data_IF_363808906423
#
_entry.id   IF_363808906423
#
_cell.length_a   1.000
_cell.length_b   1.000
_cell.length_c   1.000
_cell.angle_alpha   90.00
_cell.angle_beta   90.00
_cell.angle_gamma   90.00
#
_symmetry.space_group_name_H-M   'P 1'
#
loop_
_entity.id
_entity.type
_entity.pdbx_description
1 polymer ?
#
# COMPACT_ATOMS: atom_id res chain seq x y z
N UNK A 1 -33.12 9.33 -27.14
CA UNK A 1 -31.60 8.18 -27.35
C UNK A 1 -31.13 8.27 -25.89
N UNK A 2 -30.78 9.11 -25.05
CA UNK A 2 -30.42 9.48 -23.34
C UNK A 2 -31.46 10.09 -22.76
N UNK A 3 -32.01 9.65 -21.52
CA UNK A 3 -32.86 10.20 -20.22
C UNK A 3 -32.17 11.51 -19.83
N UNK A 4 -30.40 10.94 -19.57
CA UNK A 4 -29.65 12.38 -19.52
C UNK A 4 -28.18 11.87 -19.76
N UNK A 5 -27.75 13.23 -20.05
CA UNK A 5 -26.49 13.18 -20.57
C UNK A 5 -26.05 14.76 -19.87
N UNK A 6 -25.04 14.36 -18.78
CA UNK A 6 -24.25 15.38 -18.67
C UNK A 6 -22.62 15.13 -18.60
N UNK A 7 -21.95 16.78 -19.18
CA UNK A 7 -20.36 16.33 -18.95
C UNK A 7 -19.87 17.35 -18.48
N UNK A 8 -19.22 17.71 -17.43
CA UNK A 8 -18.31 18.41 -16.91
C UNK A 8 -16.62 18.62 -17.27
N UNK A 9 -16.36 19.46 -17.30
CA UNK A 9 -14.90 20.09 -17.84
C UNK A 9 -14.61 21.19 -16.84
N UNK A 10 -13.62 20.75 -16.44
CA UNK A 10 -12.58 21.84 -15.18
C UNK A 10 -11.40 22.01 -15.17
N UNK A 11 -11.08 22.89 -14.79
CA UNK A 11 -9.51 23.25 -14.97
C UNK A 11 -9.26 24.21 -13.71
N UNK A 12 -7.94 23.70 -13.11
CA UNK A 12 -7.94 24.63 -11.84
C UNK A 12 -5.87 25.39 -12.23
N UNK A 13 -5.43 26.58 -12.04
CA UNK A 13 -4.11 27.07 -11.75
C UNK A 13 -3.59 26.75 -10.35
N UNK A 14 -2.86 26.54 -9.87
CA UNK A 14 -2.36 26.66 -8.97
C UNK A 14 -1.14 26.76 -9.00
N UNK A 15 -0.57 28.05 -7.88
CA UNK A 15 0.64 28.84 -8.11
C UNK A 15 1.69 28.98 -6.53
N UNK A 16 2.82 28.44 -6.74
CA UNK A 16 3.59 28.01 -5.64
C UNK A 16 4.86 28.85 -5.44
N UNK A 17 5.47 29.90 -4.52
CA UNK A 17 6.67 30.55 -4.74
C UNK A 17 7.98 29.41 -5.10
N UNK A 18 7.87 28.31 -4.18
CA UNK A 18 8.60 27.46 -4.22
C UNK A 18 9.38 27.08 -5.43
N UNK A 19 8.12 26.48 -6.28
CA UNK A 19 8.33 25.50 -7.31
C UNK A 19 6.94 25.73 -8.28
N UNK A 20 6.90 27.23 -8.14
CA UNK A 20 5.97 27.27 -9.54
C UNK A 20 4.61 27.21 -9.67
N UNK A 21 4.33 27.21 -10.80
CA UNK A 21 2.75 26.69 -10.98
C UNK A 21 2.27 25.94 -12.05
N UNK A 22 1.27 25.16 -11.81
CA UNK A 22 0.41 24.47 -13.30
C UNK A 22 -1.14 24.33 -13.16
N UNK A 23 -1.48 24.18 -14.10
CA UNK A 23 -2.77 23.53 -14.25
C UNK A 23 -3.13 21.95 -14.22
N UNK A 24 -4.40 21.88 -13.82
CA UNK A 24 -4.58 20.53 -13.61
C UNK A 24 -6.76 20.37 -14.26
N UNK A 25 -6.76 19.69 -15.25
CA UNK A 25 -7.74 19.31 -15.53
C UNK A 25 -8.45 18.10 -15.31
N UNK A 26 -9.94 18.21 -15.04
CA UNK A 26 -10.60 17.13 -14.63
C UNK A 26 -11.94 16.94 -16.16
N UNK A 27 -12.12 16.00 -16.54
CA UNK A 27 -13.28 15.77 -17.36
C UNK A 27 -13.86 14.58 -16.98
N UNK A 28 -15.53 14.83 -16.78
CA UNK A 28 -16.21 13.59 -16.59
C UNK A 28 -17.65 13.41 -17.02
N UNK A 29 -18.09 12.37 -17.53
CA UNK A 29 -19.79 12.38 -17.74
C UNK A 29 -20.48 11.60 -16.82
N UNK A 30 -21.53 11.48 -17.09
CA UNK A 30 -22.93 10.97 -16.40
C UNK A 30 -23.76 10.59 -18.05
N UNK A 31 -23.91 9.42 -17.84
CA UNK A 31 -25.03 9.07 -19.20
C UNK A 31 -26.08 8.27 -18.33
N UNK A 32 -27.37 8.51 -18.35
CA UNK A 32 -28.42 7.31 -18.17
C UNK A 32 -29.27 7.33 -19.09
N UNK A 33 -28.73 6.20 -19.85
CA UNK A 33 -29.32 5.68 -21.11
C UNK A 33 -31.24 5.71 -20.97
N UNK A 34 -31.28 5.18 -19.73
CA UNK A 34 -33.03 4.34 -19.49
C UNK A 34 -32.79 4.44 -17.48
N UNK A 35 -33.99 4.36 -17.25
CA UNK A 35 -33.98 4.85 -15.59
C UNK A 35 -33.03 3.86 -14.83
N UNK A 36 -33.42 2.98 -15.07
CA UNK A 36 -32.82 1.92 -14.27
C UNK A 36 -31.29 1.47 -14.41
N UNK A 37 -30.23 2.62 -15.23
CA UNK A 37 -29.30 2.29 -15.54
C UNK A 37 -27.89 3.94 -15.49
N UNK A 38 -27.05 3.97 -14.82
CA UNK A 38 -26.41 4.81 -14.88
C UNK A 38 -24.83 4.58 -15.48
N UNK A 39 -24.33 5.19 -16.08
CA UNK A 39 -23.16 5.06 -16.51
C UNK A 39 -22.16 6.56 -16.32
N UNK A 40 -21.09 6.17 -15.71
CA UNK A 40 -20.08 7.47 -15.16
C UNK A 40 -18.48 7.33 -15.77
N UNK A 41 -18.15 8.25 -16.30
CA UNK A 41 -16.60 8.21 -16.22
C UNK A 41 -16.25 9.47 -15.89
N UNK A 42 -14.72 9.25 -15.60
CA UNK A 42 -13.55 10.42 -14.65
C UNK A 42 -12.36 10.08 -15.28
N UNK A 43 -11.58 11.36 -15.90
CA UNK A 43 -10.25 12.06 -16.52
C UNK A 43 -9.77 12.87 -15.84
N UNK A 44 -9.04 12.81 -14.71
CA UNK A 44 -8.35 13.51 -13.55
C UNK A 44 -6.89 13.91 -13.81
N UNK A 45 -6.68 14.90 -14.06
CA UNK A 45 -5.00 15.28 -13.56
C UNK A 45 -4.74 16.17 -11.87
N UNK A 46 -4.06 15.52 -11.34
CA UNK A 46 -3.69 15.78 -10.16
C UNK A 46 -2.00 15.84 -9.54
N UNK A 47 -2.03 16.80 -8.57
CA UNK A 47 -0.38 17.51 -8.17
C UNK A 47 -0.32 17.21 -6.91
N UNK A 48 0.31 16.61 -5.76
CA UNK A 48 0.83 17.06 -4.69
C UNK A 48 2.08 17.93 -4.36
N UNK A 49 1.98 19.23 -3.81
CA UNK A 49 3.13 19.64 -3.51
C UNK A 49 3.95 19.13 -2.55
N UNK A 50 5.60 19.41 -2.41
CA UNK A 50 6.23 19.12 -1.62
C UNK A 50 5.30 20.07 -0.20
N UNK A 51 5.66 19.29 0.71
CA UNK A 51 4.88 19.85 1.89
C UNK A 51 6.53 21.15 2.46
N UNK A 52 5.87 21.63 3.61
CA UNK A 52 7.09 22.50 4.16
C UNK A 52 8.37 21.70 5.10
N UNK A 53 8.00 20.88 5.34
CA UNK A 53 9.11 19.69 6.15
C UNK A 53 9.79 18.66 4.89
N UNK A 54 9.36 18.56 3.58
CA UNK A 54 9.89 17.80 2.68
C UNK A 54 11.26 18.94 2.28
N UNK A 55 10.67 20.33 2.15
CA UNK A 55 11.42 20.71 1.73
C UNK A 55 12.54 21.82 2.44
N UNK A 56 12.57 21.55 4.15
CA UNK A 56 13.03 22.40 4.54
C UNK A 56 13.25 22.13 6.57
N UNK A 57 12.91 20.80 6.65
CA UNK A 57 13.06 20.23 8.11
C UNK A 57 14.02 20.17 8.94
N UNK A 58 15.12 20.16 7.58
CA UNK A 58 16.46 20.12 7.52
C UNK A 58 17.00 18.33 6.92
N UNK A 59 18.41 18.31 7.33
CA UNK A 59 18.51 16.70 7.46
C UNK A 59 19.08 16.42 8.66
N UNK A 60 19.04 15.24 8.70
CA UNK A 60 19.46 14.44 9.94
C UNK A 60 20.11 13.14 9.41
N UNK A 61 20.91 12.29 10.39
CA UNK A 61 21.92 11.39 9.98
C UNK A 61 21.09 9.94 10.05
N UNK A 62 21.76 8.82 9.06
CA UNK A 62 21.24 7.71 9.52
C UNK A 62 22.62 6.61 8.95
N UNK A 63 21.90 5.93 9.63
CA UNK A 63 23.21 4.92 9.84
C UNK A 63 22.76 3.17 9.06
N UNK A 64 22.57 2.87 8.02
CA UNK A 64 21.91 2.01 7.41
C UNK A 64 22.66 0.82 7.45
N UNK A 65 22.02 -0.48 7.13
CA UNK A 65 22.38 -1.42 6.84
C UNK A 65 22.43 -2.08 5.30
N UNK A 66 23.40 -2.00 4.58
CA UNK A 66 23.34 -2.17 3.00
C UNK A 66 24.65 -3.06 2.67
N UNK A 67 24.87 -3.40 1.71
CA UNK A 67 25.91 -4.42 1.01
C UNK A 67 26.23 -3.35 -0.25
N UNK A 68 27.47 -3.16 -0.17
CA UNK A 68 28.26 -2.49 -0.98
C UNK A 68 28.31 -3.64 -2.30
N UNK A 69 27.68 -2.95 -3.96
CA UNK A 69 27.93 -3.78 -4.47
C UNK A 69 29.43 -4.11 -5.44
N UNK A 70 30.22 -2.92 -4.70
CA UNK A 70 31.74 -3.11 -5.22
C UNK A 70 32.70 -4.01 -4.06
N UNK A 71 31.85 -4.76 -2.78
CA UNK A 71 32.75 -5.79 -1.94
C UNK A 71 33.41 -6.95 -2.85
N UNK A 72 33.75 -6.79 -2.93
CA UNK A 72 34.78 -8.53 -3.52
C UNK A 72 34.72 -9.63 -3.31
N UNK A 73 33.87 -9.90 -2.04
CA UNK A 73 33.10 -11.14 -1.72
C UNK A 73 31.97 -12.08 -1.36
N UNK A 74 30.87 -10.47 -1.35
CA UNK A 74 29.75 -10.24 -1.12
C UNK A 74 28.96 -9.41 -1.98
N UNK A 75 29.55 -8.49 -2.53
CA UNK A 75 29.36 -7.48 -3.47
C UNK A 75 28.82 -8.61 -4.86
N UNK A 76 27.94 -7.66 -5.75
CA UNK A 76 27.73 -7.76 -7.21
C UNK A 76 28.78 -8.23 -7.60
N UNK A 77 30.23 -7.22 -7.98
CA UNK A 77 31.66 -6.97 -8.14
C UNK A 77 32.21 -8.84 -7.90
N UNK A 78 31.28 -9.92 -7.10
CA UNK A 78 32.13 -10.91 -6.94
C UNK A 78 32.14 -11.81 -7.92
N UNK A 79 30.49 -11.71 -8.45
CA UNK A 79 30.61 -12.84 -9.35
C UNK A 79 29.92 -11.96 -10.52
N UNK A 80 30.19 -10.59 -10.91
CA UNK A 80 29.62 -9.63 -12.42
C UNK A 80 30.62 -9.18 -12.44
N UNK A 81 31.72 -9.74 -13.62
CA UNK A 81 32.97 -8.59 -14.26
C UNK A 81 32.37 -7.13 -14.86
N UNK A 82 30.81 -6.94 -15.26
CA UNK A 82 30.68 -5.77 -15.48
C UNK A 82 30.83 -4.57 -14.21
N UNK A 83 30.17 -5.22 -13.23
CA UNK A 83 30.47 -4.51 -11.97
C UNK A 83 31.22 -4.24 -11.35
N UNK A 84 32.19 -5.23 -11.60
CA UNK A 84 33.89 -5.23 -11.08
C UNK A 84 34.62 -4.08 -11.95
N UNK A 85 34.46 -3.80 -13.02
CA UNK A 85 34.89 -3.06 -14.36
C UNK A 85 34.44 -1.50 -13.99
N UNK A 86 33.26 -1.20 -13.84
CA UNK A 86 33.03 -0.25 -12.86
C UNK A 86 33.57 0.07 -11.51
N UNK A 87 33.22 -0.34 -10.80
CA UNK A 87 33.89 -0.27 -9.38
C UNK A 87 35.78 -0.22 -9.84
N UNK A 88 35.92 -0.85 -10.58
CA UNK A 88 37.72 -0.67 -10.44
C UNK A 88 37.83 1.53 -11.83
N UNK A 89 36.83 1.07 -12.42
CA UNK A 89 37.19 2.60 -13.36
C UNK A 89 36.62 4.10 -12.09
N UNK A 90 35.83 3.54 -10.88
CA UNK A 90 35.82 4.60 -10.15
C UNK A 90 36.75 4.28 -8.93
N UNK A 91 37.76 3.93 -9.41
CA UNK A 91 39.04 4.07 -8.56
C UNK A 91 39.01 2.77 -7.17
N UNK A 92 37.87 1.95 -7.28
CA UNK A 92 38.11 1.18 -6.11
C UNK A 92 38.96 0.13 -6.09
N UNK A 93 39.80 -0.36 -4.91
CA UNK A 93 40.99 -1.48 -4.77
C UNK A 93 39.93 -2.77 -5.50
N UNK A 94 40.67 -3.54 -6.44
CA UNK A 94 40.34 -4.97 -6.90
C UNK A 94 39.97 -5.86 -5.69
N UNK A 95 40.42 -5.82 -4.35
CA UNK A 95 40.21 -6.63 -2.89
C UNK A 95 39.55 -5.74 -1.95
N UNK A 96 38.79 -4.56 -2.68
CA UNK A 96 38.16 -3.70 -1.57
C UNK A 96 36.88 -4.85 -0.92
N UNK A 97 36.85 -4.24 0.35
CA UNK A 97 35.84 -4.88 1.62
C UNK A 97 34.88 -4.10 2.30
N UNK A 98 33.60 -4.01 1.99
CA UNK A 98 33.24 -3.28 2.84
C UNK A 98 33.55 -3.50 4.27
N UNK A 99 33.34 -2.57 5.47
CA UNK A 99 33.39 -2.57 6.80
C UNK A 99 32.23 -2.27 7.76
N UNK A 100 32.10 -2.95 8.75
CA UNK A 100 30.87 -2.59 9.73
C UNK A 100 30.76 -1.62 10.77
N UNK A 101 30.28 -1.04 11.28
CA UNK A 101 30.38 0.26 12.19
C UNK A 101 31.38 -0.70 13.27
N UNK A 102 32.00 -1.31 13.76
CA UNK A 102 32.89 -1.53 14.28
C UNK A 102 34.26 -1.90 13.59
N UNK A 103 34.50 -1.71 12.66
CA UNK A 103 35.81 -1.48 11.57
C UNK A 103 35.75 -2.54 11.01
N UNK A 104 35.21 -3.93 10.95
CA UNK A 104 35.87 -4.89 10.84
C UNK A 104 35.13 -5.26 9.31
N UNK A 105 35.85 -6.12 8.37
CA UNK A 105 34.79 -6.69 6.98
C UNK A 105 34.27 -7.33 7.12
N UNK A 106 32.80 -6.96 6.65
CA UNK A 106 31.78 -7.65 6.69
C UNK A 106 31.52 -9.30 6.45
N UNK A 107 31.11 -10.52 6.94
CA UNK A 107 30.90 -11.13 6.88
C UNK A 107 30.22 -12.25 6.56
N UNK A 108 28.80 -11.88 5.36
CA UNK A 108 27.85 -12.54 4.96
C UNK A 108 27.34 -11.34 3.57
N UNK A 109 26.46 -11.45 2.34
CA UNK A 109 25.97 -11.07 1.77
C UNK A 109 24.40 -10.03 2.48
N UNK A 110 24.24 -10.24 3.27
CA UNK A 110 23.65 -9.28 4.72
C UNK A 110 24.52 -7.91 4.54
N UNK A 111 25.34 -7.57 3.91
CA UNK A 111 26.10 -6.46 4.74
C UNK A 111 26.04 -6.41 6.04
N UNK A 112 26.42 -4.95 6.36
CA UNK A 112 26.70 -4.13 7.22
C UNK A 112 26.18 -2.87 7.68
N UNK A 113 26.13 -2.72 8.86
CA UNK A 113 25.88 -0.77 9.27
C UNK A 113 26.85 0.01 9.08
N UNK A 114 27.18 0.98 8.10
CA UNK A 114 27.98 1.58 7.93
C UNK A 114 29.02 2.33 9.08
N UNK A 115 30.05 2.15 9.43
CA UNK A 115 30.53 3.32 10.42
C UNK A 115 30.42 4.54 10.25
N UNK A 116 30.50 5.48 9.28
CA UNK A 116 29.95 6.91 9.05
C UNK A 116 28.82 6.86 8.90
N UNK A 117 27.84 8.19 8.93
CA UNK A 117 26.83 8.35 9.28
C UNK A 117 26.45 9.03 7.81
N UNK A 118 25.11 8.53 7.25
CA UNK A 118 24.72 8.98 5.85
C UNK A 118 23.85 10.31 6.02
N UNK A 119 23.63 11.19 5.19
CA UNK A 119 22.50 12.12 5.41
C UNK A 119 21.55 12.27 4.77
N UNK A 120 20.44 12.09 5.69
CA UNK A 120 18.89 11.65 4.87
C UNK A 120 18.49 12.92 5.64
N UNK A 121 16.91 13.10 5.16
CA UNK A 121 15.99 14.41 4.93
C UNK A 121 15.32 15.09 3.72
N UNK A 122 15.17 16.55 4.12
CA UNK A 122 14.65 17.37 3.77
C UNK A 122 15.55 18.23 2.37
N UNK A 123 14.88 18.19 1.03
CA UNK A 123 15.91 18.50 0.16
C UNK A 123 14.94 19.82 -0.91
N UNK A 124 15.06 20.52 -0.48
CA UNK A 124 14.63 22.29 -1.12
C UNK A 124 14.45 22.07 -2.96
N UNK A 125 15.21 21.24 -3.47
CA UNK A 125 15.00 21.03 -4.54
C UNK A 125 13.94 20.07 -5.13
N UNK A 126 12.86 19.62 -4.54
CA UNK A 126 11.90 18.87 -4.63
C UNK A 126 10.69 19.97 -5.39
N UNK A 127 10.32 18.98 -6.72
CA UNK A 127 9.23 19.16 -7.53
C UNK A 127 7.95 18.27 -6.94
N UNK A 128 6.77 19.28 -7.57
CA UNK A 128 5.16 18.18 -7.38
C UNK A 128 5.33 17.26 -7.89
N UNK A 129 4.84 15.98 -7.08
CA UNK A 129 4.42 14.86 -7.64
C UNK A 129 3.25 15.05 -8.65
N UNK A 130 3.03 14.85 -10.05
CA UNK A 130 1.96 14.20 -10.92
C UNK A 130 1.33 13.17 -10.64
N UNK A 131 -0.60 13.37 -10.95
CA UNK A 131 -0.89 12.34 -11.00
C UNK A 131 -2.21 11.96 -12.30
N UNK A 132 -2.68 11.08 -12.72
CA UNK A 132 -3.60 10.67 -13.76
C UNK A 132 -4.58 9.79 -13.23
N UNK A 133 -5.89 10.35 -12.51
CA UNK A 133 -6.73 9.38 -12.15
C UNK A 133 -7.55 9.06 -13.37
N UNK A 134 -8.07 7.55 -13.77
CA UNK A 134 -9.20 7.49 -14.32
C UNK A 134 -10.34 6.45 -13.61
N UNK A 135 -11.37 6.80 -13.81
CA UNK A 135 -12.93 5.54 -13.22
C UNK A 135 -13.45 5.67 -14.70
N UNK A 136 -14.22 4.52 -14.16
CA UNK A 136 -14.99 4.18 -14.99
C UNK A 136 -16.42 3.48 -14.34
N UNK A 137 -17.61 3.71 -14.48
CA UNK A 137 -18.53 3.10 -13.27
C UNK A 137 -19.96 2.75 -13.98
N UNK A 138 -21.03 1.79 -13.58
CA UNK A 138 -21.84 1.83 -13.29
C UNK A 138 -22.76 1.76 -12.07
N UNK A 139 -23.98 2.45 -12.62
CA UNK A 139 -25.07 2.13 -11.26
C UNK A 139 -26.28 1.16 -12.17
N UNK A 140 -26.68 0.39 -11.53
CA UNK A 140 -27.84 -0.10 -11.94
C UNK A 140 -28.98 -0.61 -10.71
N UNK A 141 -30.29 -0.37 -11.20
CA UNK A 141 -31.11 -0.17 -9.70
C UNK A 141 -32.67 -0.56 -10.64
N UNK A 142 -32.71 -1.65 -11.65
CA UNK A 142 -33.60 -2.46 -12.09
C UNK A 142 -35.08 -1.95 -11.26
N UNK A 143 -35.86 -1.65 -12.28
CA UNK A 143 -37.51 -0.94 -11.48
C UNK A 143 -38.07 -2.39 -11.86
N UNK A 144 -37.75 -3.57 -12.28
CA UNK A 144 -38.65 -4.69 -12.23
C UNK A 144 -37.92 -5.75 -11.09
N UNK A 145 -36.80 -5.49 -10.20
CA UNK A 145 -36.68 -6.10 -9.09
C UNK A 145 -36.34 -4.85 -8.04
N UNK A 146 -38.04 -4.43 -7.10
CA UNK A 146 -37.79 -3.89 -6.12
C UNK A 146 -36.67 -3.98 -4.90
N UNK A 147 -35.80 -2.81 -4.62
CA UNK A 147 -35.21 -2.33 -3.23
C UNK A 147 -33.68 -3.01 -3.41
N UNK A 148 -33.35 -3.46 -5.31
CA UNK A 148 -32.01 -3.78 -5.26
C UNK A 148 -31.50 -2.60 -6.41
N UNK A 149 -30.49 -2.43 -5.81
CA UNK A 149 -29.22 -1.28 -6.50
C UNK A 149 -27.84 -2.65 -6.33
N UNK A 150 -27.32 -1.58 -7.41
CA UNK A 150 -25.72 -2.25 -7.78
C UNK A 150 -24.37 -1.39 -8.40
N UNK A 151 -23.61 -1.08 -7.92
CA UNK A 151 -22.40 -0.32 -8.05
C UNK A 151 -21.22 -1.30 -8.50
N UNK A 152 -20.61 -0.78 -10.03
CA UNK A 152 -19.53 -1.07 -10.22
C UNK A 152 -18.34 -0.31 -10.53
N UNK A 153 -17.52 0.03 -10.20
CA UNK A 153 -16.57 0.97 -10.06
C UNK A 153 -15.14 0.86 -11.06
N UNK A 154 -14.59 0.70 -11.55
CA UNK A 154 -13.28 0.91 -12.03
C UNK A 154 -12.59 2.04 -12.32
N UNK A 155 -11.25 1.45 -11.04
CA UNK A 155 -10.39 2.79 -10.87
C UNK A 155 -8.50 2.61 -11.46
N UNK A 156 -7.83 4.00 -11.86
CA UNK A 156 -6.73 3.31 -12.07
C UNK A 156 -6.42 4.85 -12.08
N UNK A 157 -4.99 4.85 -11.21
CA UNK A 157 -4.38 6.24 -10.29
C UNK A 157 -2.40 5.59 -10.70
N UNK A 158 -1.92 7.06 -11.41
CA UNK A 158 -0.68 6.41 -11.57
C UNK A 158 -0.04 7.86 -10.86
N UNK A 159 0.83 7.93 -9.95
CA UNK A 159 1.56 8.77 -9.67
C UNK A 159 2.78 8.72 -9.91
N UNK A 160 3.39 9.96 -10.77
CA UNK A 160 4.80 9.80 -11.26
C UNK A 160 5.61 10.79 -10.30
N UNK A 161 6.96 10.77 -10.37
CA UNK A 161 8.00 11.85 -9.89
C UNK A 161 7.46 11.73 -8.15
N UNK A 162 7.36 10.79 -7.57
CA UNK A 162 6.29 10.07 -5.98
C UNK A 162 8.05 11.06 -5.27
N UNK A 163 7.79 11.46 -3.76
CA UNK A 163 8.58 12.18 -3.31
C UNK A 163 8.68 11.27 -2.04
N UNK A 164 10.05 10.32 -2.22
CA UNK A 164 10.77 9.09 -1.37
C UNK A 164 11.95 9.33 -0.61
N UNK A 165 12.70 9.10 -0.01
CA UNK A 165 13.73 8.59 0.31
C UNK A 165 13.87 7.65 -0.33
N UNK A 166 15.65 7.59 -0.54
CA UNK A 166 16.49 6.68 -1.17
C UNK A 166 17.63 5.95 -0.83
N UNK A 167 17.38 4.45 -0.43
CA UNK A 167 18.07 4.09 0.41
C UNK A 167 20.06 4.05 -0.11
N UNK A 168 20.88 3.48 0.72
CA UNK A 168 22.28 3.14 0.44
C UNK A 168 22.55 2.22 -0.34
N UNK A 169 21.80 1.07 -0.33
CA UNK A 169 21.58 -0.06 -0.87
C UNK A 169 21.25 0.54 -2.57
N UNK A 170 20.16 1.47 -2.59
CA UNK A 170 19.68 1.76 -3.93
C UNK A 170 20.33 2.50 -4.54
N UNK A 171 21.11 3.21 -4.10
CA UNK A 171 22.13 4.44 -4.57
C UNK A 171 23.00 3.85 -5.31
N UNK A 172 24.08 3.30 -4.61
CA UNK A 172 24.97 2.31 -4.76
C UNK A 172 24.69 1.19 -6.39
N UNK A 173 23.56 0.76 -6.18
CA UNK A 173 22.73 -0.38 -7.28
C UNK A 173 22.89 0.36 -8.44
N UNK A 174 21.91 1.48 -8.15
CA UNK A 174 22.01 2.46 -9.45
C UNK A 174 23.59 2.86 -10.41
N UNK A 175 24.04 3.03 -9.67
CA UNK A 175 25.31 3.49 -9.86
C UNK A 175 26.05 2.46 -10.40
N UNK A 176 26.82 1.81 -9.74
CA UNK A 176 27.31 0.41 -9.97
C UNK A 176 26.86 -1.13 -10.56
N UNK A 177 25.57 -1.34 -10.40
CA UNK A 177 25.26 -2.68 -11.19
C UNK A 177 24.31 -2.17 -12.27
N UNK A 178 23.56 -0.66 -12.49
CA UNK A 178 22.48 -0.68 -13.63
C UNK A 178 23.27 0.61 -14.45
N UNK A 179 24.49 1.11 -14.32
CA UNK A 179 25.19 1.89 -14.64
C UNK A 179 24.41 3.51 -14.81
N UNK A 180 23.62 3.67 -14.07
CA UNK A 180 23.06 4.97 -14.20
C UNK A 180 23.69 6.02 -13.13
N UNK A 181 24.32 7.35 -14.05
CA UNK A 181 25.65 7.87 -13.39
C UNK A 181 24.76 9.02 -12.21
N UNK A 182 23.06 9.21 -12.57
CA UNK A 182 22.13 10.35 -11.76
C UNK A 182 22.93 9.84 -10.16
N UNK A 183 23.26 8.78 -9.69
CA UNK A 183 23.02 7.73 -8.40
C UNK A 183 24.77 8.09 -7.95
N UNK A 184 26.00 7.94 -9.18
CA UNK A 184 26.71 8.12 -8.72
C UNK A 184 27.61 9.63 -7.85
N UNK A 185 27.00 10.38 -8.14
CA UNK A 185 27.19 11.95 -7.45
C UNK A 185 26.41 12.01 -6.21
N UNK A 186 25.90 11.02 -5.74
CA UNK A 186 25.20 11.25 -4.34
C UNK A 186 26.34 10.51 -3.34
N UNK A 187 27.40 10.10 -3.56
CA UNK A 187 28.15 9.52 -2.36
C UNK A 187 29.49 10.07 -3.04
N UNK A 188 30.47 9.60 -2.11
CA UNK A 188 31.81 10.20 -2.27
C UNK A 188 33.17 9.11 -1.41
N UNK A 189 34.15 8.43 -1.71
CA UNK A 189 34.57 7.53 -1.21
C UNK A 189 35.84 7.97 -0.91
N UNK A 190 36.95 7.44 -0.05
CA UNK A 190 38.16 7.46 -0.13
C UNK A 190 38.79 6.64 -0.79
N UNK A 191 40.20 6.91 -1.27
CA UNK A 191 41.61 5.72 -1.33
C UNK A 191 41.35 4.68 -1.63
N UNK A 192 41.08 4.22 -0.42
CA UNK A 192 40.95 3.10 0.16
C UNK A 192 39.35 1.90 -0.25
N UNK A 193 38.39 2.75 -0.91
CA UNK A 193 37.29 2.43 -1.85
C UNK A 193 35.79 2.65 -0.50
N UNK A 194 36.69 2.84 0.95
CA UNK A 194 35.35 3.41 1.81
C UNK A 194 34.77 4.43 1.75
N UNK A 195 32.91 4.50 1.70
CA UNK A 195 32.31 5.42 1.49
C UNK A 195 32.44 6.40 2.52
N UNK A 196 32.78 8.06 2.17
CA UNK A 196 32.92 8.56 3.07
C UNK A 196 31.86 9.56 3.26
N UNK A 197 30.89 10.00 2.44
CA UNK A 197 29.54 10.51 2.61
C UNK A 197 28.49 10.05 1.55
N UNK A 198 27.36 10.05 2.02
CA UNK A 198 26.41 9.21 0.67
C UNK A 198 24.74 10.24 1.48
N UNK A 199 24.42 10.38 0.23
CA UNK A 199 22.95 11.60 0.43
C UNK A 199 21.94 11.00 -0.16
N UNK A 200 21.14 10.64 1.04
CA UNK A 200 19.99 9.67 1.10
C UNK A 200 18.47 10.64 1.07
N UNK A 201 18.81 11.88 0.87
CA UNK A 201 17.54 12.77 1.13
C UNK A 201 16.67 12.77 -0.05
N UNK A 202 15.54 13.53 0.50
CA UNK A 202 13.98 13.19 -0.15
C UNK A 202 14.40 13.50 -2.30
N UNK A 203 13.84 12.68 -2.52
CA UNK A 203 13.89 12.86 -4.09
C UNK A 203 12.54 12.54 -4.67
N UNK A 204 12.53 13.16 -5.93
CA UNK A 204 11.37 13.01 -7.22
C UNK A 204 11.46 11.46 -7.84
N UNK A 205 11.72 10.07 -7.14
CA UNK A 205 11.82 9.43 -8.05
C UNK A 205 11.15 8.56 -8.31
N UNK A 206 10.44 7.99 -7.08
CA UNK A 206 9.29 6.99 -7.17
C UNK A 206 8.20 6.88 -8.33
N UNK A 207 7.48 6.25 -8.78
CA UNK A 207 6.30 5.88 -9.35
C UNK A 207 5.33 4.79 -8.15
N UNK A 208 3.69 5.35 -8.41
CA UNK A 208 3.18 4.42 -7.42
C UNK A 208 2.17 4.55 -8.52
N UNK A 209 1.36 3.18 -8.39
CA UNK A 209 0.15 2.72 -9.93
C UNK A 209 -0.56 2.07 -8.97
N UNK A 210 -1.96 2.46 -8.95
CA UNK A 210 -3.31 1.24 -8.16
C UNK A 210 -4.25 1.33 -9.41
N UNK A 211 -4.67 0.38 -9.47
CA UNK A 211 -5.31 -0.43 -10.47
C UNK A 211 -6.62 -1.44 -9.68
N UNK A 212 -8.29 -1.47 -9.80
CA UNK A 212 -9.07 -2.30 -9.00
C UNK A 212 -10.37 -2.18 -9.36
N UNK A 213 -11.30 -2.43 -8.67
CA UNK A 213 -12.71 -2.18 -8.84
C UNK A 213 -13.27 -2.83 -7.53
N UNK A 214 -14.53 -1.71 -7.36
CA UNK A 214 -15.22 -1.46 -6.07
C UNK A 214 -16.71 -2.20 -6.96
N UNK A 215 -17.20 -2.95 -6.06
CA UNK A 215 -18.48 -3.30 -5.85
C UNK A 215 -19.56 -3.46 -4.56
N UNK A 216 -20.38 -2.78 -4.97
CA UNK A 216 -21.75 -2.68 -3.78
C UNK A 216 -22.28 -3.01 -4.74
N UNK A 217 -23.19 -3.98 -3.49
CA UNK A 217 -24.42 -4.23 -3.37
C UNK A 217 -25.17 -4.32 -2.88
N UNK A 218 -26.77 -3.69 -2.90
CA UNK A 218 -27.66 -3.29 -1.99
C UNK A 218 -29.10 -4.07 -1.95
N UNK A 219 -29.80 -5.09 -1.48
CA UNK A 219 -31.12 -5.49 -1.74
C UNK A 219 -32.06 -5.76 -0.72
N UNK A 220 -32.79 -4.82 -0.07
CA UNK A 220 -33.69 -4.73 0.22
C UNK A 220 -34.67 -6.01 -0.16
N UNK A 221 -35.10 -7.10 0.42
CA UNK A 221 -35.86 -8.21 -0.26
C UNK A 221 -37.39 -8.10 0.09
N UNK A 222 -38.68 -8.66 -0.19
CA UNK A 222 -39.30 -8.33 -0.44
C UNK A 222 -40.44 -8.79 0.86
N UNK A 223 -40.75 -7.83 1.58
CA UNK A 223 -41.15 -8.17 2.97
C UNK A 223 -41.97 -9.62 3.11
N UNK A 224 -41.79 -10.57 4.29
CA UNK A 224 -41.93 -12.08 4.35
C UNK A 224 -42.86 -11.84 5.79
N UNK A 225 -43.64 -13.17 5.99
CA UNK A 225 -43.59 -13.49 7.34
C UNK A 225 -42.77 -13.64 8.44
N UNK A 226 -42.20 -13.84 8.19
CA UNK A 226 -40.59 -13.72 9.54
C UNK A 226 -40.00 -12.11 9.26
N UNK A 227 -40.54 -10.99 8.53
CA UNK A 227 -39.47 -9.82 8.67
C UNK A 227 -39.55 -9.43 7.13
N UNK A 228 -38.44 -8.26 7.31
CA UNK A 228 -37.82 -7.72 6.43
C UNK A 228 -36.51 -8.39 6.64
N UNK A 229 -35.46 -8.38 5.42
CA UNK A 229 -34.22 -8.52 4.86
C UNK A 229 -33.48 -7.43 4.07
N UNK A 230 -32.54 -7.21 4.49
CA UNK A 230 -31.73 -6.85 3.67
C UNK A 230 -30.20 -7.17 3.30
N UNK A 231 -29.77 -7.65 2.61
CA UNK A 231 -28.17 -7.97 2.08
C UNK A 231 -27.58 -6.57 1.45
N UNK A 232 -26.71 -6.17 2.25
CA UNK A 232 -25.74 -5.64 1.32
C UNK A 232 -24.16 -5.94 1.65
N UNK A 233 -23.62 -5.61 0.48
CA UNK A 233 -21.96 -6.01 0.03
C UNK A 233 -21.28 -5.12 -0.74
N UNK A 234 -20.00 -4.85 0.35
CA UNK A 234 -19.35 -3.51 0.01
C UNK A 234 -17.60 -4.95 -0.63
N UNK A 235 -17.02 -4.48 -2.02
CA UNK A 235 -16.36 -5.08 -2.18
C UNK A 235 -15.11 -4.69 -2.60
N UNK A 236 -14.03 -4.75 -2.47
CA UNK A 236 -13.00 -3.98 -3.30
C UNK A 236 -11.99 -5.27 -3.90
N UNK A 237 -11.90 -5.27 -5.36
CA UNK A 237 -10.50 -6.27 -6.03
C UNK A 237 -9.50 -5.43 -6.32
N UNK A 238 -8.37 -5.81 -5.45
CA UNK A 238 -6.77 -4.78 -6.01
C UNK A 238 -6.30 -5.60 -6.77
N UNK A 239 -6.66 -5.34 -8.60
CA UNK A 239 -5.61 -5.40 -9.39
C UNK A 239 -4.47 -5.50 -9.26
N UNK A 240 -3.99 -3.91 -9.02
CA UNK A 240 -2.15 -3.86 -9.21
C UNK A 240 -1.78 -3.00 -8.44
N UNK A 241 -1.07 -2.91 -7.57
CA UNK A 241 -0.65 -2.19 -6.57
C UNK A 241 1.05 -2.16 -7.07
N UNK A 242 1.55 -1.18 -7.90
CA UNK A 242 2.82 -1.08 -7.70
C UNK A 242 3.63 -0.14 -7.65
N UNK A 243 4.84 -0.40 -7.26
CA UNK A 243 5.39 1.03 -6.79
C UNK A 243 7.13 0.92 -7.40
N UNK A 244 7.84 1.95 -7.95
CA UNK A 244 9.36 2.02 -7.93
C UNK A 244 10.02 3.20 -7.30
N UNK A 245 10.55 3.06 -6.33
CA UNK A 245 11.24 4.16 -5.57
C UNK A 245 12.79 4.19 -6.55
N UNK A 246 12.85 4.33 -7.49
CA UNK A 246 13.35 4.76 -8.58
C UNK A 246 13.39 5.06 -9.59
N UNK A 247 14.16 6.08 -10.34
CA UNK A 247 13.95 6.58 -11.89
C UNK A 247 14.54 5.24 -12.69
N UNK A 248 13.64 4.69 -13.60
CA UNK A 248 14.13 3.49 -14.12
C UNK A 248 13.90 1.98 -13.84
N UNK A 249 13.60 1.57 -12.39
CA UNK A 249 13.55 0.45 -11.77
C UNK A 249 12.08 0.35 -12.05
N UNK A 250 12.35 -1.12 -12.46
CA UNK A 250 11.29 -2.45 -13.33
C UNK A 250 10.37 -1.75 -11.64
N UNK A 251 8.95 -1.93 -11.76
CA UNK A 251 7.86 -1.11 -10.56
C UNK A 251 7.43 -2.67 -10.31
N UNK A 252 7.80 -2.51 -8.58
CA UNK A 252 7.52 -4.05 -7.92
C UNK A 252 6.04 -4.14 -7.49
N UNK A 253 5.34 -4.97 -8.36
CA UNK A 253 3.76 -5.48 -7.50
C UNK A 253 3.90 -6.26 -6.64
N UNK A 254 2.90 -5.38 -5.56
CA UNK A 254 2.48 -5.32 -3.85
C UNK A 254 1.03 -5.53 -4.23
N UNK A 255 0.39 -6.07 -4.77
CA UNK A 255 -1.24 -6.30 -4.67
C UNK A 255 -1.02 -7.44 -4.26
N UNK A 256 -1.46 -8.34 -3.09
CA UNK A 256 -1.68 -8.92 -2.44
C UNK A 256 -0.38 -9.45 -1.44
N UNK A 257 0.38 -8.40 -0.96
CA UNK A 257 1.75 -8.56 -0.47
C UNK A 257 1.15 -8.22 0.94
N UNK A 258 2.21 -8.12 2.33
CA UNK A 258 2.41 -7.06 3.24
C UNK A 258 3.25 -6.54 2.93
N UNK A 259 3.20 -5.24 2.85
CA UNK A 259 3.58 -4.07 2.66
C UNK A 259 4.09 -3.27 4.07
N UNK A 260 5.59 -2.76 4.65
CA UNK A 260 5.42 -2.14 5.78
C UNK A 260 4.29 -2.00 7.39
N UNK A 261 4.23 -3.14 7.65
CA UNK A 261 2.84 -3.53 8.33
C UNK A 261 1.61 -3.15 7.71
N UNK A 262 1.79 -3.18 6.12
CA UNK A 262 0.03 -2.94 5.70
C UNK A 262 -0.04 -4.12 4.65
N UNK A 263 -1.12 -4.63 4.86
CA UNK A 263 -1.96 -5.19 4.01
C UNK A 263 -2.84 -5.32 2.67
N UNK A 264 -2.31 -5.27 1.38
CA UNK A 264 -2.52 -4.73 0.39
C UNK A 264 -3.47 -5.96 0.00
N UNK A 265 -3.99 -6.17 0.35
CA UNK A 265 -5.31 -7.61 0.03
C UNK A 265 -5.59 -7.00 -1.46
N UNK A 266 -6.07 -8.42 -2.02
CA UNK A 266 -6.57 -8.66 -3.19
C UNK A 266 -7.88 -8.12 -3.28
N UNK A 267 -8.62 -8.80 -2.25
CA UNK A 267 -9.86 -9.14 -2.14
C UNK A 267 -10.62 -8.08 -0.72
N UNK A 268 -11.02 -7.45 -0.43
CA UNK A 268 -11.75 -7.04 0.85
C UNK A 268 -13.46 -7.31 0.91
N UNK A 269 -13.74 -7.50 1.57
CA UNK A 269 -15.31 -7.75 1.49
C UNK A 269 -16.15 -7.17 2.76
N UNK A 270 -17.07 -6.35 3.31
CA UNK A 270 -17.62 -6.66 3.94
C UNK A 270 -19.20 -6.93 3.21
N UNK A 271 -19.93 -7.66 4.06
CA UNK A 271 -20.97 -8.79 4.10
C UNK A 271 -21.83 -8.43 4.80
N UNK A 272 -23.10 -7.93 4.72
CA UNK A 272 -24.28 -7.84 5.55
C UNK A 272 -25.79 -8.10 5.63
N UNK A 273 -26.64 -8.84 6.40
CA UNK A 273 -27.41 -9.39 6.57
C UNK A 273 -27.81 -8.98 7.41
N UNK A 274 -28.93 -7.90 7.49
CA UNK A 274 -29.77 -7.20 8.23
C UNK A 274 -31.42 -7.55 8.21
N UNK A 275 -31.54 -7.99 9.27
CA UNK A 275 -33.44 -8.62 9.59
C UNK A 275 -34.18 -7.80 10.36
N UNK A 276 -34.98 -7.46 10.72
CA UNK A 276 -35.96 -6.71 11.18
C UNK A 276 -37.42 -7.17 11.11
N UNK A 277 -37.85 -7.38 12.31
CA UNK A 277 -39.42 -7.99 12.52
C UNK A 277 -40.03 -7.29 13.76
N UNK A 278 -41.36 -6.72 13.20
CA UNK A 278 -41.70 -6.23 14.72
C UNK A 278 -40.89 -4.95 15.18
N UNK A 279 -40.60 -5.23 16.65
CA UNK A 279 -39.82 -4.53 17.18
C UNK A 279 -38.26 -4.71 17.71
N UNK A 280 -37.84 -5.89 16.87
CA UNK A 280 -37.07 -6.81 17.37
C UNK A 280 -36.36 -6.76 15.57
N UNK A 281 -34.69 -6.79 16.12
CA UNK A 281 -33.75 -6.99 14.61
C UNK A 281 -32.56 -7.37 15.22
N UNK A 282 -31.92 -7.92 13.90
CA UNK A 282 -30.45 -9.02 13.96
C UNK A 282 -29.72 -8.19 12.61
N UNK A 283 -28.80 -7.53 13.44
CA UNK A 283 -27.48 -7.33 11.42
C UNK A 283 -26.20 -8.55 11.92
N UNK A 284 -26.06 -9.47 10.89
CA UNK A 284 -25.16 -10.51 10.89
C UNK A 284 -24.15 -9.48 9.96
N UNK A 285 -22.71 -9.37 10.42
CA UNK A 285 -21.58 -8.65 9.29
C UNK A 285 -20.40 -9.70 9.35
N UNK A 286 -19.96 -10.36 7.63
CA UNK A 286 -18.81 -10.83 7.53
C UNK A 286 -17.65 -10.10 6.74
N UNK A 287 -16.93 -9.55 7.74
CA UNK A 287 -15.65 -8.89 7.06
C UNK A 287 -14.35 -9.75 6.39
N UNK A 288 -14.63 -9.95 5.27
CA UNK A 288 -13.19 -10.72 4.72
C UNK A 288 -12.18 -10.32 4.15
N UNK A 289 -10.86 -10.59 4.52
CA UNK A 289 -9.93 -10.35 3.68
C UNK A 289 -9.16 -11.38 3.09
N UNK A 290 -9.08 -11.67 1.74
CA UNK A 290 -7.83 -12.32 1.09
C UNK A 290 -6.51 -12.79 1.32
N UNK A 291 -6.59 -13.63 1.47
CA UNK A 291 -4.48 -14.08 2.04
C UNK A 291 -3.61 -13.00 1.22
N UNK A 292 -2.16 -13.18 1.89
CA UNK A 292 -1.35 -12.43 1.77
C UNK A 292 -0.34 -12.95 1.60
N UNK A 293 0.85 -11.94 1.15
CA UNK A 293 2.14 -13.10 0.98
C UNK A 293 3.44 -11.83 1.30
N UNK A 294 4.33 -12.08 2.31
CA UNK A 294 5.54 -11.51 2.85
C UNK A 294 6.10 -10.79 1.78
N UNK A 295 6.10 -9.44 1.97
CA UNK A 295 6.84 -8.71 0.67
C UNK A 295 8.45 -8.83 1.24
N UNK A 296 9.32 -9.50 0.28
CA UNK A 296 10.66 -9.40 0.54
C UNK A 296 11.27 -8.37 -0.36
N UNK A 297 12.47 -7.19 1.19
CA UNK A 297 12.75 -6.72 0.50
C UNK A 297 14.25 -7.08 -0.49
N UNK A 298 14.46 -8.48 -0.02
CA UNK A 298 15.74 -8.60 -0.76
C UNK A 298 15.53 -10.01 -1.77
N UNK A 299 16.07 -10.15 -2.71
CA UNK A 299 15.61 -11.56 -3.57
C UNK A 299 16.07 -12.56 -2.95
N UNK A 300 16.39 -12.63 -1.74
CA UNK A 300 16.68 -13.67 -1.35
C UNK A 300 15.76 -14.99 -1.51
N UNK A 301 16.27 -16.41 -1.60
CA UNK A 301 15.91 -17.25 -2.08
C UNK A 301 14.33 -17.94 -0.98
N UNK A 302 14.79 -17.41 0.51
CA UNK A 302 13.65 -17.29 1.29
C UNK A 302 12.19 -17.30 0.59
N UNK A 303 11.70 -15.37 0.09
CA UNK A 303 11.06 -15.39 -0.59
C UNK A 303 10.55 -15.85 -1.59
N UNK A 304 11.22 -16.26 -2.49
CA UNK A 304 10.71 -16.83 -4.04
C UNK A 304 10.73 -18.26 -3.91
N UNK A 305 11.16 -18.95 -2.75
CA UNK A 305 11.13 -20.38 -2.46
C UNK A 305 9.71 -20.70 -1.54
N UNK A 306 8.54 -21.25 -1.99
CA UNK A 306 7.36 -21.78 -1.17
C UNK A 306 7.51 -22.61 -0.71
N UNK A 307 9.17 -23.68 -0.68
CA UNK A 307 9.45 -24.57 0.18
C UNK A 307 10.25 -24.52 1.19
N UNK A 308 10.78 -22.76 1.19
CA UNK A 308 11.79 -22.25 2.47
C UNK A 308 11.81 -22.81 4.03
N UNK A 309 12.30 -23.02 4.60
CA UNK A 309 11.76 -22.67 5.82
C UNK A 309 12.50 -21.90 6.83
N UNK A 310 11.90 -21.22 8.00
CA UNK A 310 12.14 -20.25 8.57
C UNK A 310 12.80 -21.03 9.37
N UNK A 311 14.19 -20.06 10.34
CA UNK A 311 14.85 -20.86 10.52
C UNK A 311 14.84 -20.55 12.03
N UNK A 312 14.04 -19.49 12.44
CA UNK A 312 13.15 -19.68 13.85
C UNK A 312 12.33 -20.42 14.12
N UNK A 313 11.46 -20.66 13.45
CA UNK A 313 10.07 -21.60 13.32
C UNK A 313 10.28 -23.15 13.29
N UNK A 314 10.81 -23.51 12.35
CA UNK A 314 11.40 -24.31 11.21
C UNK A 314 9.98 -24.63 10.66
N UNK A 315 8.83 -23.78 10.42
CA UNK A 315 7.77 -24.14 9.33
C UNK A 315 7.49 -23.49 7.96
N UNK A 316 7.50 -24.52 6.75
CA UNK A 316 7.66 -24.41 5.76
C UNK A 316 6.45 -23.69 5.22
N UNK A 317 6.54 -22.42 4.15
CA UNK A 317 5.89 -21.93 3.55
C UNK A 317 5.11 -20.71 4.09
N UNK A 318 5.87 -20.26 5.38
CA UNK A 318 5.58 -19.28 6.48
C UNK A 318 4.76 -17.84 5.79
N UNK A 319 6.12 -17.59 4.79
CA UNK A 319 5.66 -16.04 3.28
C UNK A 319 4.26 -16.24 3.24
N UNK A 320 3.54 -17.38 3.32
CA UNK A 320 2.11 -17.10 2.67
C UNK A 320 1.26 -17.43 3.48
N UNK A 321 0.30 -16.46 4.10
CA UNK A 321 -0.68 -16.51 5.20
C UNK A 321 -2.71 -16.81 4.24
N UNK A 322 -3.06 -17.29 4.91
CA UNK A 322 -4.92 -17.98 3.81
C UNK A 322 -5.66 -16.34 4.53
N UNK A 323 -6.34 -16.84 4.20
CA UNK A 323 -7.75 -15.52 3.80
C UNK A 323 -8.33 -15.61 5.32
N UNK A 324 -8.85 -14.79 6.01
CA UNK A 324 -9.43 -14.78 7.21
C UNK A 324 -10.75 -14.00 7.06
N UNK A 325 -12.02 -14.42 7.54
CA UNK A 325 -13.13 -13.92 7.72
C UNK A 325 -13.83 -13.54 9.27
N UNK A 326 -13.74 -12.48 9.89
CA UNK A 326 -14.69 -11.99 11.05
C UNK A 326 -16.19 -12.09 10.82
N UNK A 327 -16.27 -12.35 12.12
CA UNK A 327 -18.26 -12.66 12.33
C UNK A 327 -18.60 -11.36 12.99
N UNK A 328 -19.16 -10.60 12.82
CA UNK A 328 -20.02 -9.56 13.72
C UNK A 328 -21.86 -9.92 14.47
N UNK A 329 -22.06 -9.98 14.96
CA UNK A 329 -23.76 -10.03 15.35
C UNK A 329 -23.78 -8.69 16.10
N UNK A 330 -25.20 -8.00 15.83
CA UNK A 330 -25.73 -7.70 16.79
C UNK A 330 -27.41 -7.61 16.47
N UNK A 331 -27.64 -7.43 17.96
CA UNK A 331 -29.20 -7.20 17.85
C UNK A 331 -29.88 -6.21 18.54
N UNK A 332 -30.81 -5.58 18.06
CA UNK A 332 -31.74 -4.65 18.31
C UNK A 332 -33.03 -5.28 19.15
N UNK A 333 -33.79 -4.05 19.55
CA UNK A 333 -35.06 -4.29 20.33
C UNK A 333 -35.76 -2.63 20.48
N UNK A 334 -36.66 -2.28 20.33
CA UNK A 334 -37.35 -1.21 19.93
C UNK A 334 -37.89 -1.11 21.14
N UNK A 335 -38.18 -0.60 22.30
CA UNK A 335 -39.05 -0.55 23.40
C UNK A 335 -40.07 0.11 23.42
N UNK A 336 -41.46 -0.27 23.96
CA UNK A 336 -42.72 0.60 23.59
C UNK A 336 -42.58 1.89 24.36
N UNK A 337 -41.54 2.38 25.07
CA UNK A 337 -41.31 4.05 25.59
C UNK A 337 -40.69 4.33 24.37
N UNK A 338 -40.48 4.22 23.28
CA UNK A 338 -39.73 5.17 22.40
C UNK A 338 -38.07 4.98 23.12
N UNK A 339 -37.63 4.08 23.68
CA UNK A 339 -36.18 3.58 23.73
C UNK A 339 -35.91 2.55 22.64
N UNK A 340 -34.88 2.46 22.39
CA UNK A 340 -33.91 1.03 21.11
C UNK A 340 -32.38 1.07 21.88
N UNK A 341 -32.40 -0.51 22.52
CA UNK A 341 -31.37 -1.16 23.15
C UNK A 341 -30.71 -1.57 21.40
N UNK A 342 -29.43 -2.09 21.69
CA UNK A 342 -29.18 -3.00 20.76
C UNK A 342 -27.12 -3.14 21.99
N UNK A 343 -27.71 -4.68 21.74
CA UNK A 343 -26.49 -5.50 21.80
C UNK A 343 -25.29 -6.17 20.86
N UNK A 344 -23.94 -6.27 20.87
CA UNK A 344 -23.75 -7.15 19.99
C UNK A 344 -21.82 -7.24 20.67
N UNK A 345 -21.90 -7.75 19.91
CA UNK A 345 -20.40 -8.32 19.51
C UNK A 345 -19.95 -8.74 18.17
N UNK A 346 -18.20 -8.30 17.88
CA UNK A 346 -17.74 -8.28 17.29
C UNK A 346 -16.75 -9.42 17.42
N UNK A 347 -16.33 -9.97 16.17
CA UNK A 347 -15.38 -11.09 16.21
C UNK A 347 -15.49 -12.18 17.04
N UNK A 348 -17.11 -12.89 17.00
CA UNK A 348 -18.15 -13.84 17.49
C UNK A 348 -16.96 -15.08 17.87
N UNK A 349 -16.20 -15.70 16.59
CA UNK A 349 -15.65 -16.55 16.66
C UNK A 349 -14.24 -16.65 17.13
N UNK A 350 -13.94 -15.19 18.07
CA UNK A 350 -12.51 -15.06 18.52
C UNK A 350 -11.51 -15.47 17.73
N UNK A 351 -11.63 -14.95 16.40
CA UNK A 351 -10.38 -15.08 15.14
C UNK A 351 -9.47 -14.66 15.16
N UNK A 352 -8.44 -14.75 15.49
CA UNK A 352 -6.99 -14.62 15.55
C UNK A 352 -6.85 -14.10 13.80
N UNK A 353 -6.02 -12.93 13.81
CA UNK A 353 -5.32 -12.15 13.02
C UNK A 353 -3.79 -13.36 11.95
N UNK A 354 -4.04 -12.91 10.63
CA UNK A 354 -2.37 -13.99 10.61
C UNK A 354 -1.37 -13.03 10.98
N UNK A 355 -0.17 -13.71 11.69
CA UNK A 355 0.93 -12.94 12.04
C UNK A 355 1.69 -13.11 10.71
N UNK A 356 2.44 -12.34 10.30
CA UNK A 356 3.85 -12.03 9.90
C UNK A 356 5.06 -12.10 10.54
N UNK A 357 6.21 -12.83 10.07
CA UNK A 357 7.42 -12.54 10.61
C UNK A 357 8.82 -11.74 10.27
N UNK A 358 8.04 -11.77 8.45
CA UNK A 358 9.12 -10.92 7.75
C UNK A 358 9.31 -9.39 7.90
N UNK A 359 8.52 -8.82 8.44
CA UNK A 359 7.76 -7.95 8.58
C UNK A 359 8.38 -6.19 9.13
N UNK A 360 9.17 -6.85 10.52
CA UNK A 360 9.59 -6.49 11.24
C UNK A 360 11.62 -6.39 11.38
N UNK A 361 12.43 -5.43 11.02
CA UNK A 361 13.45 -5.43 12.10
C UNK A 361 13.39 -6.23 13.11
N UNK A 362 12.86 -6.51 13.74
CA UNK A 362 13.14 -6.93 15.11
C UNK A 362 12.62 -8.33 15.68
N UNK A 363 12.29 -9.17 14.37
CA UNK A 363 12.14 -10.32 14.10
C UNK A 363 10.62 -10.80 15.05
N UNK A 364 10.41 -10.13 15.82
CA UNK A 364 8.54 -10.46 16.12
C UNK A 364 7.45 -10.27 15.03
N UNK A 365 7.18 -11.29 15.22
CA UNK A 365 5.83 -11.10 14.41
C UNK A 365 4.86 -10.53 14.46
N UNK A 366 4.21 -9.43 13.56
CA UNK A 366 3.20 -8.51 13.65
C UNK A 366 2.47 -8.57 12.74
N UNK A 367 1.14 -8.59 13.25
CA UNK A 367 -0.13 -8.51 12.43
C UNK A 367 0.12 -7.64 11.56
N UNK A 368 -0.59 -7.37 10.00
CA UNK A 368 -1.11 -5.89 10.08
C UNK A 368 -1.76 -5.21 10.46
N UNK A 369 -0.97 -3.97 10.41
CA UNK A 369 -1.45 -2.83 10.89
C UNK A 369 -2.92 -2.40 10.43
N UNK A 370 -3.76 -2.87 10.60
CA UNK A 370 -5.39 -3.26 10.46
C UNK A 370 -6.09 -3.28 12.36
N UNK A 371 -6.98 -2.29 12.43
CA UNK A 371 -7.73 -2.24 13.81
C UNK A 371 -8.89 -3.79 13.82
N UNK A 372 -9.22 -4.51 12.68
CA UNK A 372 -9.70 -5.50 12.49
C UNK A 372 -9.49 -6.72 13.26
N UNK A 373 -7.42 -6.71 13.33
CA UNK A 373 -7.11 -7.83 13.84
C UNK A 373 -6.43 -7.56 14.90
N UNK A 374 -6.74 -6.41 15.79
CA UNK A 374 -5.76 -6.02 16.61
C UNK A 374 -6.99 -6.22 18.26
N UNK A 375 -8.25 -6.45 17.65
CA UNK A 375 -9.23 -6.38 18.78
C UNK A 375 -9.85 -7.88 18.69
N UNK A 376 -9.37 -8.84 19.69
CA UNK A 376 -10.00 -9.81 19.94
C UNK A 376 -11.93 -10.25 20.39
N UNK A 377 -12.88 -10.85 20.61
CA UNK A 377 -13.89 -10.59 20.67
C UNK A 377 -14.20 -9.57 21.42
N UNK A 378 -15.23 -8.90 20.99
CA UNK A 378 -15.41 -7.71 21.81
C UNK A 378 -17.19 -7.37 22.07
N UNK A 379 -17.53 -7.10 23.34
CA UNK A 379 -18.98 -7.33 23.42
C UNK A 379 -19.21 -5.78 23.79
N UNK A 380 -20.50 -5.24 23.13
CA UNK A 380 -21.04 -3.88 23.30
C UNK A 380 -22.08 -4.00 23.69
N UNK A 381 -22.85 -2.79 24.07
CA UNK A 381 -24.08 -2.55 24.04
C UNK A 381 -24.32 -1.08 24.17
N UNK A 382 -25.95 -0.80 24.03
CA UNK A 382 -26.23 0.96 23.45
C UNK A 382 -27.23 0.77 23.80
N UNK A 383 -28.13 1.83 24.49
CA UNK A 383 -29.39 2.45 25.11
C UNK A 383 -29.68 3.85 24.15
N UNK A 384 -30.67 3.93 23.49
CA UNK A 384 -30.76 5.52 22.48
C UNK A 384 -32.42 5.84 23.71
N UNK A 385 -32.57 7.15 24.07
CA UNK A 385 -34.03 6.99 24.02
C UNK A 385 -34.34 8.31 23.45
N UNK A 386 -35.50 8.65 23.05
CA UNK A 386 -36.45 9.80 21.84
C UNK A 386 -37.68 9.61 22.87
N UNK A 387 -37.31 11.44 23.01
CA UNK A 387 -38.05 11.82 24.02
C UNK A 387 -39.12 12.51 23.20
#
# INVERSE_FOLDING_TARGET
LAHELAVNASSRYSHYSAFGGGTRSKYSFRWKPFDDLLVRGTYAEGFRAPTVADLYAGTSESFESFLDPCDSSYGAAASDASVRARCAAAGIPARYRQIDQSGAAINSSSGGQNPIAFRTGANPALKPESSITRTAGIVYSPSYVDGFDMTLDYYKIAIRDVITPILAADILNYCYVRSDPTYCGRFTRASDGHIVTLDESLANLGTLRTEGYDLGIHYRLPSTRLGEFTLSSDSTYLKDYSQSTSAGAPPRQLAGYMNNMQGLYRLRTNLSLDWGWQRFGATWTVRYFSGLKDACWSPSVECTDPGAINALTGAAGFSRKGAVAFHDLQLRWQAPWNGSFRIGVNNLFDRKGPLYYNVSSAGNGSPPYNPAFDIDRYFYMGYQQKF
#
